data_IF_769277263311
#
_entry.id   IF_769277263311
#
_cell.length_a   1.000
_cell.length_b   1.000
_cell.length_c   1.000
_cell.angle_alpha   90.00
_cell.angle_beta   90.00
_cell.angle_gamma   90.00
#
_symmetry.space_group_name_H-M   'P 1'
#
loop_
_entity.id
_entity.type
_entity.pdbx_description
1 polymer ?
#
# COMPACT_ATOMS: atom_id res chain seq x y z
N UNK A 1 -111.34 34.24 -23.13
CA UNK A 1 -111.42 34.45 -22.91
C UNK A 1 -110.90 35.59 -23.58
N UNK A 2 -110.97 36.31 -24.49
CA UNK A 2 -111.36 38.11 -24.32
C UNK A 2 -110.66 38.81 -23.56
N UNK A 3 -110.13 39.90 -24.05
CA UNK A 3 -110.33 40.84 -25.26
C UNK A 3 -109.13 42.42 -25.42
N UNK A 4 -108.79 42.64 -26.36
CA UNK A 4 -108.69 44.07 -26.81
C UNK A 4 -108.55 45.19 -25.96
N UNK A 5 -107.45 46.37 -26.09
CA UNK A 5 -107.76 46.80 -27.70
C UNK A 5 -106.46 48.15 -27.14
N UNK A 6 -106.28 48.50 -28.05
CA UNK A 6 -106.15 49.60 -29.14
C UNK A 6 -105.57 51.14 -28.77
N UNK A 7 -104.37 51.42 -28.91
CA UNK A 7 -104.42 52.87 -29.42
C UNK A 7 -103.04 53.22 -29.39
N UNK A 8 -102.45 53.61 -30.78
CA UNK A 8 -101.90 54.64 -31.57
C UNK A 8 -101.54 56.07 -31.06
N UNK A 9 -100.38 56.57 -30.85
CA UNK A 9 -99.34 56.97 -32.15
C UNK A 9 -98.20 57.82 -31.64
N UNK A 10 -97.07 57.73 -32.94
CA UNK A 10 -96.07 58.44 -32.87
C UNK A 10 -95.76 59.35 -31.94
N UNK A 11 -93.99 59.06 -32.16
CA UNK A 11 -93.10 60.33 -31.94
C UNK A 11 -91.79 59.56 -33.06
N UNK A 12 -91.45 59.79 -34.16
CA UNK A 12 -89.87 59.71 -34.71
C UNK A 12 -89.26 60.87 -34.15
N UNK A 13 -88.20 60.18 -33.39
CA UNK A 13 -86.81 60.96 -33.81
C UNK A 13 -85.77 61.12 -32.42
N UNK A 14 -86.12 59.80 -31.62
CA UNK A 14 -85.09 59.28 -30.33
C UNK A 14 -84.07 58.91 -30.76
N UNK A 15 -84.18 57.63 -31.82
CA UNK A 15 -83.26 56.60 -31.95
C UNK A 15 -82.47 56.81 -32.53
N UNK A 16 -82.02 58.10 -33.69
CA UNK A 16 -80.73 58.70 -33.91
C UNK A 16 -79.20 58.81 -32.69
N UNK A 17 -79.75 59.67 -31.96
CA UNK A 17 -78.85 60.00 -30.62
C UNK A 17 -78.91 59.04 -30.01
N UNK A 18 -79.43 58.07 -29.88
CA UNK A 18 -79.09 57.08 -28.67
C UNK A 18 -78.18 55.95 -29.08
N UNK A 19 -78.18 55.98 -30.26
CA UNK A 19 -77.05 55.03 -31.67
C UNK A 19 -75.78 55.18 -31.19
N UNK A 20 -75.48 57.23 -31.76
CA UNK A 20 -74.17 57.37 -31.28
C UNK A 20 -73.93 57.46 -30.09
N UNK A 21 -74.65 57.38 -29.08
CA UNK A 21 -73.88 57.31 -27.79
C UNK A 21 -73.61 55.80 -27.02
N UNK A 22 -74.19 55.26 -27.61
CA UNK A 22 -73.88 53.32 -27.22
C UNK A 22 -73.04 53.04 -28.79
N UNK A 23 -72.61 54.19 -29.21
CA UNK A 23 -71.71 53.52 -30.68
C UNK A 23 -70.14 54.20 -29.75
N UNK A 24 -70.55 55.52 -29.04
CA UNK A 24 -68.84 55.47 -28.16
C UNK A 24 -69.01 55.11 -26.62
N UNK A 25 -69.71 54.81 -26.18
CA UNK A 25 -69.93 53.91 -25.30
C UNK A 25 -69.28 52.38 -25.41
N UNK A 26 -69.52 51.98 -26.78
CA UNK A 26 -69.13 50.62 -27.03
C UNK A 26 -67.28 50.34 -27.54
N UNK A 27 -67.21 51.70 -27.84
CA UNK A 27 -65.82 51.90 -28.51
C UNK A 27 -64.77 52.32 -27.54
N UNK A 28 -65.18 53.09 -26.29
CA UNK A 28 -64.81 53.62 -24.96
C UNK A 28 -64.33 51.78 -24.45
N UNK A 29 -65.49 51.17 -24.34
CA UNK A 29 -65.65 49.93 -23.70
C UNK A 29 -64.51 49.05 -24.38
N UNK A 30 -64.19 49.17 -25.43
CA UNK A 30 -63.78 48.08 -26.39
C UNK A 30 -62.33 48.94 -26.10
N UNK A 31 -61.72 49.92 -26.64
CA UNK A 31 -61.13 50.60 -26.57
C UNK A 31 -60.30 50.30 -24.90
N UNK A 32 -61.08 50.70 -24.10
CA UNK A 32 -60.44 50.46 -22.48
C UNK A 32 -60.38 48.98 -22.05
N UNK A 33 -60.98 48.01 -22.71
CA UNK A 33 -60.87 46.40 -22.41
C UNK A 33 -59.92 46.22 -22.98
N UNK A 34 -59.67 46.44 -24.26
CA UNK A 34 -58.52 45.99 -25.22
C UNK A 34 -57.55 46.36 -24.88
N UNK A 35 -56.68 47.39 -24.30
CA UNK A 35 -55.85 48.33 -23.42
C UNK A 35 -55.82 47.65 -21.95
N UNK A 36 -57.06 47.35 -20.95
CA UNK A 36 -56.73 46.76 -19.91
C UNK A 36 -56.37 44.88 -20.12
N UNK A 37 -57.14 44.62 -21.13
CA UNK A 37 -56.40 42.94 -21.70
C UNK A 37 -54.73 43.19 -21.99
N UNK A 38 -54.27 44.00 -22.77
CA UNK A 38 -53.34 44.02 -23.24
C UNK A 38 -51.85 43.88 -22.02
N UNK A 39 -52.85 45.10 -21.18
CA UNK A 39 -51.76 45.36 -20.26
C UNK A 39 -51.88 44.15 -18.53
N UNK A 40 -53.00 43.60 -18.43
CA UNK A 40 -53.56 42.11 -18.05
C UNK A 40 -52.48 40.68 -18.67
N UNK A 41 -52.23 40.61 -19.86
CA UNK A 41 -51.23 39.95 -20.84
C UNK A 41 -50.17 39.95 -20.88
N UNK A 42 -49.44 41.22 -20.38
CA UNK A 42 -48.02 41.15 -20.45
C UNK A 42 -47.79 40.06 -19.47
N UNK A 43 -46.83 39.18 -20.07
CA UNK A 43 -46.35 38.45 -18.99
C UNK A 43 -45.60 39.38 -17.88
N UNK A 44 -45.71 39.08 -16.86
CA UNK A 44 -45.11 39.56 -15.65
C UNK A 44 -43.35 39.02 -15.74
N UNK A 45 -42.74 39.49 -16.53
CA UNK A 45 -41.39 38.91 -16.46
C UNK A 45 -40.79 39.13 -14.94
N UNK A 46 -40.84 38.45 -14.17
CA UNK A 46 -40.29 38.40 -12.56
C UNK A 46 -39.40 37.24 -12.92
N UNK A 47 -37.91 36.93 -12.86
CA UNK A 47 -37.16 35.98 -13.15
C UNK A 47 -37.57 35.51 -11.92
N UNK A 48 -37.52 34.18 -11.78
CA UNK A 48 -37.38 33.07 -10.83
C UNK A 48 -36.55 33.68 -9.55
N UNK A 49 -36.81 33.91 -8.45
CA UNK A 49 -36.05 34.01 -7.35
C UNK A 49 -34.86 33.15 -7.11
N UNK A 50 -35.47 32.03 -7.00
CA UNK A 50 -34.58 30.75 -7.15
C UNK A 50 -33.63 30.85 -8.08
N UNK A 51 -33.69 31.45 -9.16
CA UNK A 51 -32.08 31.50 -10.17
C UNK A 51 -31.41 32.80 -10.07
N UNK A 52 -31.80 33.42 -8.62
CA UNK A 52 -30.35 34.35 -8.49
C UNK A 52 -29.77 34.33 -7.53
N UNK A 53 -28.54 34.66 -8.13
CA UNK A 53 -27.14 33.91 -7.20
C UNK A 53 -26.40 35.86 -6.82
N UNK A 54 -25.72 36.00 -5.97
CA UNK A 54 -25.46 37.12 -5.68
C UNK A 54 -23.80 37.10 -5.90
N UNK A 55 -22.93 38.10 -6.91
CA UNK A 55 -21.22 37.57 -6.81
C UNK A 55 -21.29 38.29 -5.21
N UNK A 56 -20.52 37.07 -4.17
CA UNK A 56 -19.72 37.70 -3.22
C UNK A 56 -18.08 37.27 -3.21
N UNK A 57 -17.73 37.85 -2.04
CA UNK A 57 -16.29 38.05 -2.03
C UNK A 57 -15.94 36.49 -0.99
N UNK A 58 -14.74 35.84 -1.37
CA UNK A 58 -14.57 34.71 -0.45
C UNK A 58 -13.62 34.04 -0.80
N UNK A 59 -12.94 32.65 -0.14
CA UNK A 59 -11.66 31.98 -0.38
C UNK A 59 -12.03 31.15 -1.72
N UNK A 60 -11.00 31.16 -2.81
CA UNK A 60 -11.66 30.40 -4.02
C UNK A 60 -10.37 29.71 -4.24
N UNK A 61 -10.19 28.14 -4.05
CA UNK A 61 -9.43 27.37 -4.00
C UNK A 61 -9.20 26.29 -5.45
N UNK A 62 -8.58 26.31 -6.57
CA UNK A 62 -8.88 25.37 -7.04
C UNK A 62 -7.84 23.71 -7.03
N UNK A 63 -8.32 22.72 -6.70
CA UNK A 63 -8.23 21.40 -6.31
C UNK A 63 -7.92 20.46 -7.19
N UNK A 64 -7.75 19.57 -6.76
CA UNK A 64 -7.34 18.12 -7.27
C UNK A 64 -7.14 17.20 -6.44
N UNK A 65 -8.44 16.40 -6.45
CA UNK A 65 -8.79 15.51 -5.08
C UNK A 65 -8.84 14.18 -5.73
N UNK A 66 -7.26 13.82 -4.87
CA UNK A 66 -7.52 12.45 -4.70
C UNK A 66 -7.78 11.67 -3.80
N UNK A 67 -8.87 10.93 -3.97
CA UNK A 67 -9.73 9.85 -3.53
C UNK A 67 -8.75 8.27 -2.90
N UNK A 68 -8.92 8.21 -1.37
CA UNK A 68 -8.47 6.84 -1.02
C UNK A 68 -8.42 6.66 0.17
N UNK A 69 -7.74 5.90 0.75
CA UNK A 69 -7.25 5.17 1.96
C UNK A 69 -6.23 5.65 2.89
N UNK A 70 -6.29 6.01 4.05
CA UNK A 70 -5.03 6.23 4.67
C UNK A 70 -4.24 5.00 5.27
N UNK A 71 -2.91 4.97 5.46
CA UNK A 71 -1.92 3.52 5.37
C UNK A 71 -1.34 4.24 6.26
N UNK A 72 -0.36 3.16 7.36
CA UNK A 72 0.79 3.57 8.17
C UNK A 72 2.00 4.17 7.38
N UNK A 73 2.85 5.08 7.69
CA UNK A 73 4.07 4.36 7.19
C UNK A 73 4.62 3.36 7.36
N UNK A 74 4.94 2.52 7.66
CA UNK A 74 5.35 1.11 7.36
C UNK A 74 4.04 0.70 7.92
N UNK A 75 3.91 -0.46 7.10
CA UNK A 75 3.07 -1.49 7.42
C UNK A 75 3.84 -3.35 7.33
N UNK A 76 3.73 -4.01 8.43
CA UNK A 76 4.72 -5.16 8.31
C UNK A 76 3.83 -6.36 8.49
N UNK A 77 3.80 -7.26 7.48
CA UNK A 77 2.70 -8.95 8.14
C UNK A 77 4.29 -9.74 8.67
N UNK A 78 3.56 -10.00 10.01
CA UNK A 78 4.83 -10.85 10.41
C UNK A 78 3.98 -12.37 10.41
N UNK A 79 5.08 -13.01 9.57
CA UNK A 79 4.39 -14.61 8.90
C UNK A 79 4.95 -15.54 10.00
N UNK A 80 4.57 -16.32 10.25
CA UNK A 80 5.77 -17.53 10.61
C UNK A 80 6.52 -17.76 9.89
N UNK A 81 8.09 -18.73 10.55
CA UNK A 81 8.92 -19.02 10.22
C UNK A 81 9.69 -20.74 10.69
N UNK A 82 8.25 -20.69 11.82
CA UNK A 82 8.39 -21.94 11.74
C UNK A 82 6.93 -22.58 12.07
N UNK A 83 6.70 -23.99 11.68
CA UNK A 83 5.62 -24.32 11.93
C UNK A 83 5.51 -25.16 13.32
N UNK A 84 4.10 -25.21 13.81
CA UNK A 84 3.66 -24.93 14.87
C UNK A 84 2.44 -24.69 15.12
N UNK A 85 1.84 -25.16 16.44
CA UNK A 85 0.43 -24.93 17.21
C UNK A 85 0.90 -23.65 18.36
N UNK A 86 0.34 -22.78 17.77
CA UNK A 86 0.54 -21.01 18.77
C UNK A 86 -0.13 -21.82 20.33
N UNK A 87 0.94 -21.84 20.90
CA UNK A 87 0.93 -21.63 22.46
C UNK A 87 0.38 -20.49 23.42
N UNK A 88 0.95 -19.56 23.14
CA UNK A 88 0.57 -18.05 23.51
C UNK A 88 0.56 -17.33 23.05
N UNK A 89 0.17 -15.66 22.91
CA UNK A 89 -0.16 -14.97 22.89
C UNK A 89 -0.03 -13.49 23.82
N UNK A 90 1.16 -12.51 23.22
CA UNK A 90 1.38 -12.04 24.18
C UNK A 90 1.13 -10.37 24.44
N UNK A 91 0.39 -9.81 23.10
CA UNK A 91 0.11 -8.95 22.33
C UNK A 91 -1.26 -9.28 22.04
N UNK A 92 -2.15 -8.45 21.98
CA UNK A 92 -3.60 -7.96 21.14
C UNK A 92 -3.76 -6.67 20.21
N UNK A 93 -4.39 -6.37 19.09
CA UNK A 93 -4.90 -5.72 18.48
C UNK A 93 -5.01 -4.55 19.09
N UNK A 94 -4.32 -3.02 18.95
CA UNK A 94 -4.54 -1.89 19.65
C UNK A 94 -3.49 -1.83 20.48
N UNK A 95 -2.40 -2.66 21.06
CA UNK A 95 -1.50 -2.93 21.71
C UNK A 95 -0.50 -2.15 20.92
N UNK A 96 0.67 -1.14 21.77
CA UNK A 96 1.78 -1.10 21.11
C UNK A 96 3.17 -1.27 21.33
N UNK A 97 3.70 -1.95 20.40
CA UNK A 97 5.07 -2.65 20.94
C UNK A 97 6.53 -2.50 20.80
N UNK A 98 7.76 -2.88 21.04
CA UNK A 98 8.56 -2.55 21.03
C UNK A 98 9.74 -3.29 19.86
N UNK A 99 10.50 -2.56 19.08
CA UNK A 99 11.51 -3.78 18.64
C UNK A 99 12.04 -5.25 19.42
N UNK A 100 12.06 -5.89 19.37
CA UNK A 100 12.52 -7.29 19.97
C UNK A 100 11.13 -7.56 20.85
N UNK A 101 9.84 -7.02 21.26
CA UNK A 101 8.98 -7.39 21.80
C UNK A 101 8.77 -8.71 21.58
N UNK A 102 8.42 -9.74 22.47
CA UNK A 102 7.52 -10.87 22.27
C UNK A 102 6.07 -10.75 21.60
N UNK A 103 5.68 -11.61 20.69
CA UNK A 103 4.64 -11.26 20.17
C UNK A 103 3.42 -12.24 20.57
N UNK A 104 4.25 -13.48 19.90
CA UNK A 104 3.45 -15.10 20.25
C UNK A 104 4.88 -16.21 20.22
N UNK A 105 4.30 -17.01 20.70
CA UNK A 105 5.11 -18.44 20.82
C UNK A 105 4.54 -19.60 20.51
N UNK A 106 4.93 -20.33 19.81
CA UNK A 106 4.15 -21.50 19.24
C UNK A 106 4.87 -22.75 20.10
N UNK A 107 4.38 -24.32 20.56
CA UNK A 107 4.92 -24.80 21.24
C UNK A 107 6.19 -25.44 20.79
N UNK A 108 7.03 -25.64 21.43
CA UNK A 108 8.16 -26.13 21.39
C UNK A 108 8.77 -27.31 21.82
N UNK A 109 7.84 -27.88 22.47
CA UNK A 109 7.98 -29.80 22.57
C UNK A 109 8.41 -30.62 21.70
N UNK A 110 8.03 -30.39 20.15
CA UNK A 110 8.29 -31.22 19.28
C UNK A 110 9.88 -30.50 18.82
N UNK A 111 10.37 -28.86 18.45
CA UNK A 111 11.07 -28.31 18.10
C UNK A 111 12.57 -28.41 19.43
N UNK A 112 11.94 -29.25 20.51
CA UNK A 112 13.27 -29.08 21.60
C UNK A 112 13.40 -30.38 21.19
N UNK A 113 12.63 -31.62 21.06
CA UNK A 113 13.08 -32.65 20.77
C UNK A 113 14.00 -33.06 19.33
N UNK A 114 13.70 -32.42 18.14
CA UNK A 114 14.45 -32.13 17.28
C UNK A 114 15.64 -32.22 17.37
N UNK A 115 15.64 -30.78 18.23
CA UNK A 115 16.96 -30.18 18.35
C UNK A 115 17.76 -30.96 19.65
N UNK A 116 17.04 -31.88 20.16
CA UNK A 116 18.20 -32.55 21.32
C UNK A 116 18.69 -33.74 20.53
N UNK A 117 17.43 -34.57 19.61
CA UNK A 117 18.27 -35.92 18.49
C UNK A 117 18.96 -35.05 17.09
N UNK A 118 18.86 -33.98 16.71
CA UNK A 118 19.71 -33.42 15.94
C UNK A 118 21.62 -33.45 16.96
N UNK A 119 21.38 -32.48 17.70
CA UNK A 119 22.76 -32.93 18.47
C UNK A 119 23.42 -34.28 19.47
N UNK A 120 22.50 -35.14 19.78
CA UNK A 120 22.71 -36.54 19.74
C UNK A 120 23.83 -36.91 18.64
N UNK A 121 22.71 -36.80 17.13
CA UNK A 121 23.79 -37.15 15.61
C UNK A 121 25.07 -36.70 15.70
N UNK A 122 24.77 -35.49 15.95
CA UNK A 122 26.36 -34.37 15.96
C UNK A 122 27.14 -35.06 16.80
N UNK A 123 27.21 -35.60 18.29
CA UNK A 123 27.93 -36.25 18.90
C UNK A 123 28.41 -37.26 18.74
N UNK A 124 27.29 -38.60 18.13
CA UNK A 124 27.82 -39.59 17.47
C UNK A 124 28.54 -39.77 16.02
N UNK A 125 28.50 -38.20 15.38
CA UNK A 125 29.43 -38.41 14.47
C UNK A 125 30.97 -37.60 14.84
N UNK A 126 31.19 -37.15 15.95
CA UNK A 126 32.42 -36.21 16.55
C UNK A 126 32.69 -37.28 17.09
N UNK A 127 32.56 -38.43 18.08
CA UNK A 127 32.87 -39.96 18.35
C UNK A 127 33.60 -41.01 17.31
N UNK A 128 32.86 -40.78 15.94
CA UNK A 128 33.21 -41.32 15.20
C UNK A 128 34.43 -40.87 14.42
N UNK A 129 34.66 -39.69 14.40
CA UNK A 129 35.74 -38.77 13.90
C UNK A 129 36.77 -39.20 14.49
N UNK A 130 36.30 -39.03 16.00
CA UNK A 130 38.18 -39.10 17.51
C UNK A 130 38.12 -40.59 16.61
N UNK A 131 37.63 -41.56 16.69
CA UNK A 131 37.89 -43.12 16.59
C UNK A 131 38.75 -43.52 15.32
N UNK A 132 38.40 -42.83 14.28
CA UNK A 132 39.04 -42.57 12.74
C UNK A 132 40.75 -42.24 13.21
N UNK A 133 40.53 -41.15 13.85
CA UNK A 133 41.85 -40.06 14.04
C UNK A 133 42.51 -41.03 15.26
N UNK A 134 42.21 -42.04 15.94
CA UNK A 134 42.74 -42.64 16.61
C UNK A 134 43.52 -43.82 15.98
N UNK A 135 42.64 -44.47 14.94
CA UNK A 135 43.27 -45.19 14.16
C UNK A 135 43.94 -44.50 13.40
N UNK A 136 44.30 -44.03 13.09
CA UNK A 136 44.96 -43.08 12.05
C UNK A 136 46.50 -43.12 12.75
N UNK A 137 46.30 -42.55 13.91
CA UNK A 137 47.51 -42.70 14.77
C UNK A 137 48.03 -43.92 15.11
N UNK A 138 47.62 -44.71 15.71
CA UNK A 138 47.71 -46.64 15.52
C UNK A 138 48.68 -47.19 14.07
N UNK A 139 47.72 -46.24 12.95
CA UNK A 139 48.33 -47.01 11.72
C UNK A 139 49.34 -46.27 11.55
N UNK A 140 50.34 -45.13 11.49
CA UNK A 140 51.01 -44.71 11.88
C UNK A 140 52.34 -44.99 12.37
N UNK A 141 52.50 -45.68 13.57
CA UNK A 141 53.19 -46.80 14.24
C UNK A 141 54.05 -47.71 13.44
N UNK A 142 52.76 -48.44 13.41
CA UNK A 142 52.62 -49.61 11.94
C UNK A 142 53.57 -49.24 10.79
N UNK A 143 53.14 -47.91 10.22
CA UNK A 143 53.73 -46.89 8.74
C UNK A 143 55.49 -46.96 8.98
N UNK A 144 55.82 -46.53 10.47
CA UNK A 144 56.93 -46.51 10.49
C UNK A 144 57.81 -47.47 10.41
N UNK A 145 57.50 -48.46 10.35
CA UNK A 145 58.16 -49.77 10.31
C UNK A 145 59.57 -49.78 11.37
N UNK A 146 59.64 -49.85 12.65
CA UNK A 146 60.45 -50.16 13.58
C UNK A 146 61.39 -51.17 13.64
N UNK A 147 60.90 -52.32 13.08
CA UNK A 147 61.85 -53.36 12.60
C UNK A 147 62.50 -53.39 11.18
N UNK A 148 62.36 -52.34 10.48
CA UNK A 148 63.23 -52.35 9.54
C UNK A 148 64.10 -52.20 9.38
N UNK A 149 64.76 -51.23 9.70
CA UNK A 149 66.45 -50.87 9.95
C UNK A 149 67.20 -51.61 11.05
N UNK A 150 66.27 -52.88 11.52
CA UNK A 150 67.21 -53.92 12.86
C UNK A 150 67.35 -54.70 11.77
N UNK A 151 66.48 -54.81 10.73
CA UNK A 151 66.57 -56.67 9.82
C UNK A 151 67.21 -55.99 8.78
N UNK A 152 67.53 -54.82 8.54
CA UNK A 152 68.33 -54.21 7.46
C UNK A 152 69.96 -54.79 8.06
N UNK A 153 70.16 -54.34 9.09
CA UNK A 153 71.62 -54.24 9.91
C UNK A 153 71.91 -55.77 9.85
N UNK A 154 70.95 -56.57 9.94
CA UNK A 154 70.97 -58.08 10.14
C UNK A 154 71.56 -58.53 9.00
N UNK A 155 70.51 -58.27 7.96
CA UNK A 155 71.13 -58.67 6.39
C UNK A 155 72.05 -58.27 5.95
N UNK A 156 72.56 -57.04 6.37
CA UNK A 156 74.21 -56.23 5.71
C UNK A 156 75.36 -57.30 6.59
N UNK A 157 74.95 -57.75 7.70
CA UNK A 157 75.85 -58.21 8.86
C UNK A 157 75.96 -59.74 7.89
N UNK A 158 75.00 -60.16 7.91
CA UNK A 158 75.22 -61.66 7.61
C UNK A 158 75.60 -61.65 6.01
N UNK A 159 75.55 -61.04 5.08
CA UNK A 159 76.15 -60.76 4.08
C UNK A 159 77.57 -60.47 3.82
N UNK A 160 78.14 -59.41 4.89
CA UNK A 160 79.67 -59.49 5.27
C UNK A 160 80.20 -60.37 5.51
N UNK A 161 79.46 -61.19 6.87
CA UNK A 161 80.12 -62.43 7.51
C UNK A 161 79.93 -63.48 6.03
N UNK A 162 79.44 -63.91 5.05
CA UNK A 162 79.30 -64.53 4.02
C UNK A 162 80.47 -64.31 3.31
N UNK A 163 80.58 -63.34 3.02
CA UNK A 163 82.44 -62.84 2.58
C UNK A 163 83.29 -63.32 2.67
N UNK A 164 83.51 -63.29 4.68
CA UNK A 164 84.30 -63.84 5.48
C UNK A 164 84.80 -65.04 5.46
N UNK A 165 83.43 -65.90 4.74
CA UNK A 165 83.48 -67.41 4.77
C UNK A 165 82.91 -67.94 6.07
N UNK A 166 82.40 -67.42 7.02
CA UNK A 166 82.06 -67.23 8.77
C UNK A 166 80.54 -67.88 8.27
N UNK A 167 80.14 -67.29 6.99
CA UNK A 167 78.20 -67.84 7.30
C UNK A 167 77.88 -69.08 6.01
N UNK A 168 76.59 -68.90 6.52
CA UNK A 168 76.24 -69.94 5.26
C UNK A 168 75.40 -69.61 4.45
N UNK A 169 75.41 -69.60 2.98
CA UNK A 169 74.45 -68.92 2.00
C UNK A 169 73.00 -69.12 2.54
N UNK A 170 72.57 -69.80 3.15
CA UNK A 170 70.90 -70.29 4.06
C UNK A 170 70.86 -68.88 4.92
N UNK A 171 71.69 -69.10 5.34
CA UNK A 171 71.04 -68.01 6.67
C UNK A 171 71.24 -66.24 5.98
N UNK A 172 72.17 -66.23 5.12
CA UNK A 172 72.07 -64.98 4.59
C UNK A 172 70.35 -64.67 3.79
N UNK A 173 70.15 -65.72 3.36
CA UNK A 173 68.86 -65.80 2.37
C UNK A 173 67.70 -65.42 3.57
N UNK A 174 67.66 -66.10 4.45
CA UNK A 174 66.73 -66.40 6.18
C UNK A 174 66.97 -64.48 6.32
N UNK A 175 68.10 -64.00 6.49
CA UNK A 175 67.86 -62.52 6.78
C UNK A 175 67.12 -61.53 5.79
N UNK A 176 67.65 -62.16 4.38
CA UNK A 176 67.13 -61.26 3.47
C UNK A 176 65.81 -61.10 3.11
N UNK A 177 64.86 -62.67 3.18
CA UNK A 177 63.62 -62.59 3.46
C UNK A 177 63.40 -62.14 4.39
N UNK A 178 63.41 -62.32 5.49
CA UNK A 178 63.12 -61.28 6.87
C UNK A 178 63.07 -60.32 6.85
N UNK A 179 64.15 -59.56 5.82
CA UNK A 179 63.93 -57.80 5.25
C UNK A 179 63.05 -57.62 4.92
N UNK A 180 62.93 -58.25 3.49
CA UNK A 180 61.84 -58.21 2.53
C UNK A 180 60.22 -58.19 3.01
N UNK A 181 60.15 -59.23 4.31
CA UNK A 181 59.20 -58.90 4.59
C UNK A 181 58.40 -57.79 5.47
N UNK A 182 59.30 -57.52 6.38
CA UNK A 182 59.57 -56.40 7.28
C UNK A 182 59.13 -54.86 6.19
N UNK A 183 59.52 -54.80 4.70
CA UNK A 183 59.74 -53.79 3.79
C UNK A 183 58.22 -53.99 3.32
N UNK A 184 57.61 -55.41 3.21
CA UNK A 184 56.74 -55.31 2.09
C UNK A 184 55.43 -55.01 3.64
N UNK A 185 55.75 -55.18 4.94
CA UNK A 185 55.00 -55.06 5.91
C UNK A 185 54.15 -53.41 5.71
N UNK A 186 55.64 -52.86 6.27
CA UNK A 186 56.04 -51.24 5.51
C UNK A 186 55.46 -50.63 4.75
N UNK A 187 55.38 -51.45 3.47
CA UNK A 187 54.99 -50.38 2.88
C UNK A 187 53.23 -50.47 2.59
N UNK A 188 52.67 -51.72 2.68
CA UNK A 188 51.27 -52.08 2.99
C UNK A 188 50.92 -51.24 4.03
N UNK A 189 51.68 -50.90 5.24
CA UNK A 189 50.99 -50.49 6.55
C UNK A 189 50.93 -48.11 6.10
N UNK A 190 52.08 -48.04 4.57
CA UNK A 190 52.00 -46.82 4.24
C UNK A 190 50.61 -46.45 3.43
N UNK A 191 50.57 -47.69 2.35
CA UNK A 191 49.25 -47.49 1.79
C UNK A 191 47.78 -47.61 2.86
N UNK A 192 47.54 -48.03 3.83
CA UNK A 192 46.63 -48.15 4.87
C UNK A 192 46.77 -46.64 5.21
N UNK A 193 47.57 -45.93 5.70
CA UNK A 193 47.74 -44.44 6.05
C UNK A 193 46.93 -43.60 4.99
N UNK A 194 47.05 -43.75 3.90
CA UNK A 194 46.05 -43.20 2.84
C UNK A 194 44.37 -43.72 2.76
N UNK A 195 44.36 -44.91 3.15
CA UNK A 195 43.10 -45.45 3.67
C UNK A 195 42.28 -44.71 4.86
N UNK A 196 43.40 -44.36 5.46
CA UNK A 196 42.95 -44.13 6.84
C UNK A 196 42.77 -42.50 7.18
N UNK A 197 43.66 -41.75 6.09
CA UNK A 197 43.24 -39.88 5.72
C UNK A 197 41.97 -39.73 5.08
N UNK A 198 41.53 -40.55 4.08
CA UNK A 198 40.18 -40.48 3.37
C UNK A 198 38.93 -40.85 3.87
N UNK A 199 39.36 -42.20 5.30
CA UNK A 199 37.97 -42.11 5.95
C UNK A 199 37.84 -40.89 6.88
N UNK A 200 39.03 -40.64 7.87
CA UNK A 200 39.08 -39.09 8.36
C UNK A 200 38.08 -37.94 7.78
N UNK A 201 38.41 -38.04 5.97
CA UNK A 201 38.15 -36.91 5.34
C UNK A 201 36.05 -36.99 5.30
N UNK A 202 36.01 -38.47 5.04
CA UNK A 202 34.48 -38.89 5.49
C UNK A 202 33.83 -38.53 6.40
N UNK A 203 34.70 -39.24 7.57
CA UNK A 203 33.88 -38.43 9.18
C UNK A 203 33.82 -36.71 9.35
N UNK A 204 34.58 -36.53 9.14
CA UNK A 204 34.79 -35.02 9.26
C UNK A 204 33.16 -34.22 8.08
N UNK A 205 33.31 -34.54 6.89
CA UNK A 205 32.13 -34.45 6.25
C UNK A 205 31.08 -35.00 6.71
N UNK A 206 30.72 -36.08 7.26
CA UNK A 206 29.69 -36.23 8.25
C UNK A 206 29.24 -35.46 9.57
N UNK A 207 30.27 -34.98 9.82
CA UNK A 207 30.51 -34.13 11.49
C UNK A 207 29.72 -33.11 10.89
N UNK A 208 30.15 -32.41 9.30
CA UNK A 208 29.91 -30.89 8.62
C UNK A 208 28.36 -30.84 8.64
N UNK A 209 28.05 -32.11 8.00
CA UNK A 209 26.35 -32.49 7.72
C UNK A 209 25.52 -32.48 9.03
N UNK A 210 26.10 -33.07 10.09
CA UNK A 210 25.31 -32.95 11.07
C UNK A 210 25.19 -31.99 12.20
N UNK A 211 26.19 -31.19 12.02
CA UNK A 211 26.69 -29.70 12.69
C UNK A 211 24.77 -29.16 11.96
N UNK A 212 25.24 -28.75 10.49
CA UNK A 212 24.39 -28.36 9.56
C UNK A 212 22.83 -28.31 9.99
N UNK A 213 22.28 -29.71 10.51
CA UNK A 213 21.15 -30.26 10.67
C UNK A 213 20.98 -29.68 12.27
N UNK A 214 21.86 -29.28 13.15
CA UNK A 214 21.53 -29.12 14.19
C UNK A 214 21.35 -27.57 14.36
N UNK A 215 22.07 -26.60 13.62
CA UNK A 215 21.92 -25.38 13.13
C UNK A 215 20.63 -25.16 12.82
N UNK A 216 20.04 -25.77 11.81
CA UNK A 216 18.67 -25.83 10.99
C UNK A 216 17.50 -26.16 12.62
N UNK A 217 17.50 -27.08 13.34
CA UNK A 217 16.76 -27.46 14.35
C UNK A 217 16.86 -26.46 15.20
N UNK A 218 18.35 -25.82 15.52
CA UNK A 218 17.81 -24.59 16.39
C UNK A 218 17.69 -23.63 15.66
N UNK A 219 18.07 -23.31 14.89
CA UNK A 219 16.92 -21.96 13.96
C UNK A 219 15.60 -22.32 14.29
N UNK A 220 14.88 -23.28 13.46
CA UNK A 220 13.26 -23.38 13.90
C UNK A 220 12.77 -23.31 15.52
N UNK A 221 13.87 -24.05 16.02
CA UNK A 221 13.29 -23.72 17.97
C UNK A 221 13.26 -22.19 18.07
N UNK A 222 14.13 -21.30 17.30
CA UNK A 222 14.61 -19.61 17.64
C UNK A 222 13.46 -19.06 17.13
N UNK A 223 13.05 -19.66 16.02
CA UNK A 223 11.71 -19.34 15.21
C UNK A 223 10.42 -19.53 15.46
N UNK A 224 10.66 -20.25 16.47
CA UNK A 224 8.61 -20.62 16.91
C UNK A 224 8.18 -19.66 18.28
N UNK A 225 9.56 -18.50 18.86
CA UNK A 225 9.29 -17.22 19.26
C UNK A 225 8.99 -15.93 18.36
N UNK A 226 8.64 -15.61 18.33
CA UNK A 226 7.87 -14.33 17.40
C UNK A 226 8.23 -13.49 18.11
N UNK A 227 8.87 -12.32 17.53
CA UNK A 227 9.29 -10.97 18.43
C UNK A 227 8.41 -9.77 17.02
N UNK A 228 8.87 -8.22 17.54
CA UNK A 228 8.34 -7.69 16.74
C UNK A 228 9.87 -7.04 16.09
N UNK A 229 10.31 -7.14 14.86
CA UNK A 229 11.34 -6.60 14.07
C UNK A 229 10.88 -4.61 13.71
N UNK A 230 9.94 -4.12 14.13
CA UNK A 230 9.93 -2.54 14.74
C UNK A 230 9.34 -2.45 15.86
N UNK A 231 9.33 -1.10 16.04
CA UNK A 231 8.40 -0.42 17.22
C UNK A 231 7.37 0.14 16.34
N UNK A 232 6.07 -0.17 16.66
CA UNK A 232 4.52 -0.13 16.52
C UNK A 232 3.21 -0.27 16.95
N UNK A 233 1.77 -0.26 16.53
CA UNK A 233 0.88 -0.75 17.30
C UNK A 233 0.67 -1.95 16.33
N UNK A 234 -0.03 -2.76 16.80
CA UNK A 234 -0.48 -4.24 16.36
C UNK A 234 -1.63 -4.10 15.77
N UNK A 235 -1.86 -3.59 13.95
CA UNK A 235 -3.38 -3.19 13.36
C UNK A 235 -4.01 -4.44 13.49
N UNK A 236 -3.32 -5.85 12.95
CA UNK A 236 -4.64 -7.00 12.80
C UNK A 236 -3.78 -8.40 14.05
N UNK A 237 -4.67 -8.93 14.55
CA UNK A 237 -4.13 -10.19 14.88
C UNK A 237 -4.79 -11.52 14.01
N UNK A 238 -4.31 -12.59 13.46
CA UNK A 238 -4.75 -13.17 12.31
C UNK A 238 -4.82 -14.55 12.80
N UNK A 239 -4.31 -14.89 14.19
CA UNK A 239 -4.27 -16.29 14.94
C UNK A 239 -4.55 -16.04 15.93
N UNK A 240 -5.08 -17.05 16.81
CA UNK A 240 -5.68 -17.52 17.82
C UNK A 240 -4.94 -18.57 18.53
N UNK A 241 -4.57 -18.28 19.96
CA UNK A 241 -4.06 -19.97 20.52
C UNK A 241 -4.55 -21.03 20.49
N UNK A 242 -3.74 -22.23 19.85
CA UNK A 242 -4.62 -23.21 19.80
C UNK A 242 -4.51 -23.51 17.55
N UNK A 243 -4.33 -22.39 17.42
CA UNK A 243 -4.28 -22.60 15.97
C UNK A 243 -2.80 -22.91 15.31
N UNK A 244 -3.22 -23.85 13.83
CA UNK A 244 -1.82 -24.34 13.66
C UNK A 244 -1.27 -23.59 12.89
N UNK A 245 0.12 -23.00 12.56
CA UNK A 245 0.64 -22.00 11.70
C UNK A 245 1.63 -23.00 11.11
N UNK A 246 1.54 -22.62 10.00
CA UNK A 246 2.45 -23.10 8.55
C UNK A 246 3.59 -21.58 8.66
N UNK A 247 4.85 -22.92 8.58
CA UNK A 247 6.99 -21.84 7.83
C UNK A 247 6.40 -21.62 6.67
N UNK A 248 7.27 -20.08 6.12
CA UNK A 248 7.49 -19.68 4.65
C UNK A 248 8.12 -21.12 4.01
N UNK A 249 9.05 -21.55 4.93
CA UNK A 249 10.29 -22.66 4.65
C UNK A 249 9.30 -23.74 3.80
N UNK A 250 8.04 -24.21 3.71
CA UNK A 250 7.92 -25.51 3.65
C UNK A 250 6.91 -25.43 2.60
N UNK A 251 7.79 -26.01 1.01
CA UNK A 251 7.29 -25.82 -0.57
C UNK A 251 5.53 -26.17 -0.48
N UNK A 252 5.27 -25.60 -1.26
CA UNK A 252 3.88 -25.74 -1.43
C UNK A 252 3.05 -25.06 -0.47
N UNK A 253 3.91 -24.43 0.87
CA UNK A 253 2.23 -23.98 1.12
C UNK A 253 2.60 -22.10 1.85
N UNK A 254 1.74 -21.69 1.70
CA UNK A 254 1.80 -19.67 2.32
C UNK A 254 2.13 -20.05 3.47
N UNK A 255 2.73 -18.97 3.99
CA UNK A 255 3.23 -19.00 5.53
C UNK A 255 2.06 -18.07 6.20
N UNK A 256 1.87 -18.35 6.94
CA UNK A 256 0.85 -18.26 7.87
C UNK A 256 1.28 -16.65 8.44
N UNK A 257 -0.08 -15.48 8.42
CA UNK A 257 0.03 -14.90 8.94
C UNK A 257 -0.63 -14.69 10.17
N UNK A 258 0.29 -14.05 11.35
CA UNK A 258 0.31 -14.38 12.69
C UNK A 258 -0.17 -12.86 12.97
N UNK A 259 0.62 -11.51 12.89
CA UNK A 259 0.05 -10.30 13.10
C UNK A 259 0.34 -9.28 11.74
N UNK A 260 -0.18 -8.28 12.19
CA UNK A 260 0.14 -7.23 11.03
C UNK A 260 0.66 -6.16 12.26
N UNK A 261 2.22 -5.60 12.25
CA UNK A 261 2.06 -4.29 12.68
C UNK A 261 2.58 -2.90 11.29
N UNK A 262 2.19 -1.63 12.29
CA UNK A 262 2.12 -0.98 11.25
C UNK A 262 2.92 0.44 12.50
N UNK A 263 3.67 1.33 11.88
CA UNK A 263 3.77 2.77 12.23
C UNK A 263 2.82 3.74 11.82
N UNK A 264 1.68 4.25 13.07
CA UNK A 264 1.15 5.12 12.91
C UNK A 264 1.23 6.25 13.49
N UNK A 265 2.44 6.42 14.02
CA UNK A 265 2.44 8.10 14.82
C UNK A 265 2.51 9.20 13.15
N UNK A 266 2.83 8.40 11.89
CA UNK A 266 2.77 9.40 10.92
C UNK A 266 1.98 8.32 10.05
N UNK A 267 0.85 8.99 9.29
CA UNK A 267 0.25 7.82 8.16
C UNK A 267 0.16 9.17 6.99
N UNK A 268 -0.12 8.69 5.89
CA UNK A 268 -0.13 9.04 4.63
C UNK A 268 -1.97 8.51 4.12
N UNK A 269 -2.24 9.41 3.36
CA UNK A 269 -3.35 9.22 2.28
C UNK A 269 -2.88 8.55 1.00
N UNK A 270 -3.20 7.30 0.74
CA UNK A 270 -2.65 6.85 -0.72
C UNK A 270 -3.86 6.53 -1.65
N UNK A 271 -4.01 7.83 -2.44
CA UNK A 271 -4.97 8.32 -2.98
C UNK A 271 -5.12 8.08 -4.69
N UNK A 272 -6.01 8.13 -5.46
CA UNK A 272 -6.27 8.27 -6.45
C UNK A 272 -6.35 9.45 -7.42
N UNK A 273 -5.74 9.75 -8.56
CA UNK A 273 -5.91 10.93 -9.45
C UNK A 273 -5.95 10.28 -10.51
N UNK A 274 -7.11 10.84 -11.47
CA UNK A 274 -7.54 10.51 -13.02
C UNK A 274 -6.17 10.90 -13.60
N UNK A 275 -5.37 10.62 -15.07
CA UNK A 275 -4.86 10.78 -15.49
C UNK A 275 -4.89 12.67 -16.27
N UNK A 276 -6.30 12.91 -16.44
CA UNK A 276 -6.77 14.08 -16.70
C UNK A 276 -6.29 15.37 -15.73
N UNK A 277 -5.59 14.92 -14.37
CA UNK A 277 -5.75 16.01 -14.13
C UNK A 277 -4.01 16.00 -12.76
N UNK A 278 -3.14 14.20 -13.22
CA UNK A 278 -1.92 14.35 -12.54
C UNK A 278 -1.09 15.07 -12.64
N UNK A 279 -1.00 15.60 -14.20
CA UNK A 279 0.01 16.49 -15.01
C UNK A 279 0.14 17.80 -14.17
N UNK A 280 -1.26 18.09 -12.97
CA UNK A 280 -0.86 19.30 -12.40
C UNK A 280 -0.56 18.88 -10.72
N UNK A 281 -0.37 17.63 -10.63
CA UNK A 281 0.10 17.46 -9.08
C UNK A 281 1.58 17.31 -9.13
N UNK A 282 2.04 17.93 -8.26
CA UNK A 282 3.46 18.12 -7.80
C UNK A 282 4.02 17.99 -6.67
N UNK A 283 5.48 17.46 -5.90
CA UNK A 283 5.92 17.01 -4.70
C UNK A 283 5.42 18.56 -3.83
N UNK A 284 5.67 17.93 -2.85
CA UNK A 284 5.92 19.17 -1.66
C UNK A 284 4.64 20.45 -2.00
N UNK A 285 3.31 19.71 -2.83
CA UNK A 285 2.38 20.57 -3.04
C UNK A 285 1.10 19.96 -1.41
N UNK A 286 1.07 21.62 -0.89
CA UNK A 286 -0.05 21.31 0.39
C UNK A 286 -1.33 21.10 -0.07
N UNK A 287 -1.43 20.15 0.78
CA UNK A 287 -3.17 19.04 0.66
C UNK A 287 -3.87 19.34 2.03
N UNK A 288 -5.61 19.80 1.74
CA UNK A 288 -6.34 19.29 2.39
C UNK A 288 -7.23 18.50 3.02
N UNK A 289 -7.00 17.67 3.75
CA UNK A 289 -7.44 15.95 3.50
C UNK A 289 -8.51 16.03 4.62
N UNK A 290 -9.45 15.79 4.28
CA UNK A 290 -11.63 15.52 4.49
C UNK A 290 -11.54 13.80 4.66
N UNK A 291 -11.21 13.45 6.05
CA UNK A 291 -11.33 12.07 6.36
C UNK A 291 -13.22 11.90 6.56
N UNK A 292 -13.76 10.92 5.66
CA UNK A 292 -14.94 10.51 5.83
C UNK A 292 -15.93 10.23 7.56
N UNK A 293 -14.48 9.77 8.73
CA UNK A 293 -15.28 9.46 9.77
C UNK A 293 -14.98 10.90 10.74
N UNK A 294 -14.39 11.90 9.95
CA UNK A 294 -14.41 13.03 10.87
C UNK A 294 -15.00 14.30 9.35
N UNK A 295 -15.73 14.24 9.54
CA UNK A 295 -15.96 15.82 8.16
C UNK A 295 -15.79 17.13 8.62
N UNK A 296 -16.23 17.08 10.01
CA UNK A 296 -15.82 18.69 10.70
C UNK A 296 -14.22 19.12 10.59
N UNK A 297 -13.40 17.68 10.69
CA UNK A 297 -11.98 18.46 11.19
C UNK A 297 -11.30 18.25 10.11
N UNK A 298 -10.57 19.36 9.68
CA UNK A 298 -9.72 19.30 8.44
C UNK A 298 -8.17 19.21 8.79
N UNK A 299 -7.68 18.07 8.25
CA UNK A 299 -6.26 17.64 8.49
C UNK A 299 -5.64 18.34 7.29
N UNK A 300 -4.09 19.00 7.66
CA UNK A 300 -3.42 19.24 6.36
C UNK A 300 -2.02 18.37 6.41
N UNK A 301 -1.79 18.04 4.81
CA UNK A 301 -0.72 17.84 4.65
C UNK A 301 0.01 18.24 3.67
N UNK A 302 1.19 17.06 2.71
CA UNK A 302 1.44 17.43 1.63
C UNK A 302 1.85 16.25 0.49
N UNK A 303 1.77 16.72 -0.49
CA UNK A 303 2.23 15.46 -1.35
C UNK A 303 3.80 14.94 -1.57
N UNK A 304 3.50 13.75 -0.97
CA UNK A 304 5.22 13.14 -1.14
C UNK A 304 5.67 12.18 -1.83
N UNK A 305 4.90 11.60 -2.44
CA UNK A 305 5.16 10.74 -3.62
C UNK A 305 4.03 10.28 -4.28
N UNK A 306 4.67 10.51 -5.89
CA UNK A 306 3.29 10.29 -7.25
C UNK A 306 3.82 9.16 -7.76
N UNK A 307 3.17 8.39 -8.05
CA UNK A 307 3.53 7.14 -8.66
C UNK A 307 3.60 7.46 -10.33
N UNK A 308 4.89 6.90 -10.81
CA UNK A 308 5.44 7.28 -12.39
C UNK A 308 4.44 6.05 -13.15
N UNK A 309 3.77 4.88 -12.70
CA UNK A 309 2.92 3.83 -13.06
C UNK A 309 1.38 4.30 -13.08
N UNK A 310 0.68 4.71 -13.92
CA UNK A 310 -0.43 4.29 -13.87
C UNK A 310 -1.18 2.77 -13.95
N UNK A 311 -2.49 3.13 -13.02
CA UNK A 311 -2.86 1.84 -12.99
C UNK A 311 -4.71 1.64 -14.02
N UNK A 312 -4.34 1.22 -14.52
CA UNK A 312 -5.89 1.04 -15.30
C UNK A 312 -6.95 -0.25 -14.24
N UNK A 313 -8.34 0.23 -14.34
CA UNK A 313 -9.16 0.21 -13.56
C UNK A 313 -10.34 -0.13 -14.63
N UNK A 314 -11.44 -0.48 -14.72
CA UNK A 314 -12.66 0.00 -15.40
C UNK A 314 -12.37 0.47 -16.78
N UNK A 315 -11.16 0.51 -17.84
CA UNK A 315 -11.49 1.84 -18.75
C UNK A 315 -10.52 3.13 -18.13
N UNK A 316 -10.61 2.96 -16.92
CA UNK A 316 -10.33 4.50 -15.90
C UNK A 316 -8.90 4.29 -15.55
N UNK A 317 -7.87 4.93 -16.20
CA UNK A 317 -6.11 5.27 -15.48
C UNK A 317 -6.20 6.10 -14.39
N UNK A 318 -5.44 5.21 -13.59
CA UNK A 318 -5.34 6.68 -12.30
C UNK A 318 -4.08 6.29 -12.01
N UNK A 319 -3.44 7.44 -11.36
CA UNK A 319 -2.28 7.68 -10.59
C UNK A 319 -2.19 7.92 -8.90
N UNK A 320 -1.52 7.07 -8.59
CA UNK A 320 -1.66 6.56 -7.05
C UNK A 320 -0.70 7.86 -6.43
N UNK A 321 -0.85 8.43 -5.56
CA UNK A 321 -0.31 9.87 -4.74
C UNK A 321 -0.33 9.67 -3.44
N UNK A 322 0.77 9.68 -2.58
CA UNK A 322 0.96 9.75 -1.45
C UNK A 322 0.89 11.23 -0.40
N UNK A 323 -0.30 11.68 0.13
CA UNK A 323 0.14 12.97 0.77
C UNK A 323 0.24 12.52 2.38
N UNK A 324 1.28 13.05 3.16
CA UNK A 324 1.77 12.26 4.55
C UNK A 324 0.84 13.76 5.19
N UNK A 325 0.26 13.18 6.80
CA UNK A 325 -0.90 13.44 7.30
C UNK A 325 -0.22 13.15 8.78
N UNK A 326 0.01 14.22 9.81
CA UNK A 326 0.60 14.46 10.82
C UNK A 326 -0.38 13.24 11.71
N UNK A 327 0.02 12.70 12.95
CA UNK A 327 -1.39 12.13 13.18
C UNK A 327 -0.63 11.91 15.41
N UNK A 328 -0.33 13.07 15.36
CA UNK A 328 -0.16 13.31 17.44
C UNK A 328 -0.32 12.24 18.20
N UNK A 329 -1.80 12.21 17.88
CA UNK A 329 -3.03 11.74 18.65
C UNK A 329 -3.56 10.53 18.44
N UNK A 330 -2.97 9.81 17.54
CA UNK A 330 -3.33 8.58 16.80
C UNK A 330 -5.11 8.10 16.63
N UNK A 331 -5.53 9.46 16.31
CA UNK A 331 -7.06 9.32 16.01
C UNK A 331 -7.29 8.57 14.44
N UNK A 332 -6.17 9.11 13.38
CA UNK A 332 -6.63 8.46 12.49
C UNK A 332 -6.01 6.73 12.63
N UNK A 333 -7.13 6.47 11.82
CA UNK A 333 -6.58 4.76 11.64
C UNK A 333 -6.21 4.40 10.68
N UNK A 334 -5.49 3.11 10.35
CA UNK A 334 -5.28 2.38 9.11
C UNK A 334 -6.73 1.69 8.09
N UNK A 335 -6.61 2.45 6.82
CA UNK A 335 -7.90 2.02 6.25
C UNK A 335 -9.02 2.73 6.26
N UNK A 336 -9.36 3.90 6.93
CA UNK A 336 -10.04 4.97 6.80
C UNK A 336 -10.17 5.83 5.55
N UNK A 337 -11.13 5.61 5.02
CA UNK A 337 -11.51 6.61 3.60
C UNK A 337 -11.49 8.11 3.65
N UNK A 338 -10.56 8.47 3.07
CA UNK A 338 -10.08 9.56 2.72
C UNK A 338 -9.70 10.83 1.43
N UNK A 339 -10.34 11.79 1.57
CA UNK A 339 -9.82 12.72 0.30
C UNK A 339 -8.98 13.41 0.44
N UNK A 340 -7.72 13.55 -0.10
CA UNK A 340 -6.57 14.47 0.06
C UNK A 340 -7.19 15.55 -1.54
N UNK A 341 -7.43 17.27 -1.15
CA UNK A 341 -7.68 17.99 -1.81
C UNK A 341 -6.32 18.40 -1.90
N UNK A 342 -5.46 18.54 -3.20
CA UNK A 342 -4.28 19.22 -3.35
C UNK A 342 -4.43 20.11 -4.11
N UNK A 343 -4.16 21.23 -3.26
CA UNK A 343 -3.65 22.37 -3.55
C UNK A 343 -3.45 23.02 -5.12
N UNK A 344 -3.82 23.55 -6.19
CA UNK A 344 -2.91 23.90 -7.05
C UNK A 344 -3.23 25.24 -7.23
N UNK A 345 -4.12 26.34 -7.04
CA UNK A 345 -3.99 27.58 -6.70
C UNK A 345 -5.03 28.05 -5.34
N UNK A 346 -4.77 28.49 -4.90
CA UNK A 346 -5.22 29.66 -3.44
C UNK A 346 -5.39 30.62 -3.95
N UNK A 347 -6.59 31.73 -4.21
CA UNK A 347 -6.80 33.41 -4.00
C UNK A 347 -7.79 33.26 -3.03
N UNK A 348 -7.64 34.22 -1.82
CA UNK A 348 -8.35 35.07 -0.63
C UNK A 348 -9.00 35.99 -1.41
N UNK A 349 -9.99 36.42 -0.97
CA UNK A 349 -10.90 37.49 -0.66
C UNK A 349 -11.14 38.27 -2.39
N UNK A 350 -11.36 37.40 -3.31
CA UNK A 350 -11.70 37.60 -4.90
C UNK A 350 -13.11 37.50 -5.36
N UNK A 351 -13.98 38.04 -6.12
CA UNK A 351 -15.12 38.16 -6.41
C UNK A 351 -15.38 36.61 -6.96
N UNK A 352 -16.45 36.37 -6.72
CA UNK A 352 -16.92 34.96 -7.56
C UNK A 352 -18.15 34.87 -7.57
N UNK A 353 -18.54 33.75 -8.74
CA UNK A 353 -19.76 33.93 -8.62
C UNK A 353 -20.26 32.35 -9.21
N UNK A 354 -21.57 31.75 -8.60
CA UNK A 354 -21.52 30.02 -9.57
C UNK A 354 -21.29 30.03 -10.95
N UNK A 355 -20.62 28.34 -10.91
CA UNK A 355 -20.46 28.49 -12.42
C UNK A 355 -21.48 28.59 -13.58
N UNK A 356 -22.68 28.23 -12.90
CA UNK A 356 -24.31 28.04 -13.57
C UNK A 356 -24.51 29.35 -14.19
N UNK A 357 -23.96 30.36 -13.50
CA UNK A 357 -24.46 31.67 -13.74
C UNK A 357 -23.32 32.19 -15.29
N UNK A 358 -22.40 31.68 -15.87
CA UNK A 358 -21.73 31.72 -16.97
C UNK A 358 -22.04 31.00 -18.22
N UNK A 359 -21.56 31.87 -19.19
CA UNK A 359 -22.67 31.27 -20.51
C UNK A 359 -21.35 31.75 -21.51
N UNK A 360 -21.02 30.99 -22.02
CA UNK A 360 -20.05 31.22 -22.86
C UNK A 360 -20.34 31.22 -24.65
N UNK A 361 -19.80 31.61 -25.22
CA UNK A 361 -19.66 32.28 -26.94
C UNK A 361 -19.06 31.02 -27.54
N UNK A 362 -19.32 31.08 -28.91
CA UNK A 362 -18.75 30.35 -29.83
C UNK A 362 -17.16 30.65 -29.81
N UNK A 363 -16.94 31.90 -29.25
CA UNK A 363 -15.66 32.28 -29.34
C UNK A 363 -15.08 32.20 -27.59
N UNK A 364 -15.24 31.09 -27.05
CA UNK A 364 -15.24 30.94 -25.70
C UNK A 364 -15.10 32.08 -24.60
N UNK A 365 -15.76 33.72 -24.90
CA UNK A 365 -15.69 34.68 -23.90
C UNK A 365 -16.71 34.46 -23.24
N UNK A 366 -16.31 34.80 -21.90
CA UNK A 366 -17.47 34.45 -21.13
C UNK A 366 -18.78 35.59 -20.32
N UNK A 367 -19.68 35.54 -20.22
CA UNK A 367 -20.25 36.46 -19.96
C UNK A 367 -21.33 35.70 -18.73
N UNK A 368 -21.72 36.55 -18.23
CA UNK A 368 -22.92 36.89 -17.03
C UNK A 368 -24.37 37.89 -17.24
N UNK A 369 -25.59 37.41 -17.23
CA UNK A 369 -26.73 37.20 -17.34
C UNK A 369 -27.17 38.28 -15.88
N UNK A 370 -27.72 39.58 -15.98
CA UNK A 370 -27.62 40.57 -15.15
C UNK A 370 -29.30 40.95 -14.97
N UNK A 371 -29.99 41.04 -13.96
CA UNK A 371 -31.54 41.29 -14.05
C UNK A 371 -31.29 42.53 -14.01
N UNK A 372 -32.11 43.10 -15.43
CA UNK A 372 -32.39 45.18 -15.75
C UNK A 372 -33.88 44.93 -16.15
N UNK A 373 -34.18 45.66 -15.43
CA UNK A 373 -35.85 45.97 -15.47
C UNK A 373 -36.58 46.79 -17.07
N UNK A 374 -34.91 47.61 -17.40
CA UNK A 374 -35.13 48.12 -18.48
C UNK A 374 -34.67 47.57 -19.91
N UNK A 375 -34.71 46.12 -19.87
CA UNK A 375 -33.81 45.33 -21.01
C UNK A 375 -35.73 45.09 -21.50
N UNK A 376 -35.63 44.63 -22.72
CA UNK A 376 -36.75 44.09 -23.21
C UNK A 376 -36.96 42.63 -23.08
N UNK A 377 -35.91 41.62 -22.27
CA UNK A 377 -35.92 40.52 -21.87
C UNK A 377 -36.10 40.43 -20.47
N UNK A 378 -36.15 41.52 -19.78
CA UNK A 378 -35.58 41.69 -18.46
C UNK A 378 -34.50 41.34 -17.95
N UNK A 379 -33.44 41.05 -19.26
CA UNK A 379 -31.89 40.32 -18.63
C UNK A 379 -31.18 41.30 -19.64
N UNK A 380 -29.97 41.65 -19.10
CA UNK A 380 -28.65 42.11 -19.53
C UNK A 380 -27.32 41.80 -19.72
N UNK A 381 -26.74 41.30 -20.68
CA UNK A 381 -25.78 40.57 -20.87
C UNK A 381 -24.61 41.36 -20.66
N UNK A 382 -23.63 40.75 -19.98
CA UNK A 382 -22.75 41.45 -18.99
C UNK A 382 -21.10 40.35 -19.60
N UNK A 383 -20.12 41.14 -19.94
CA UNK A 383 -18.80 40.63 -20.66
C UNK A 383 -18.30 40.80 -19.18
N UNK A 384 -17.75 39.36 -18.96
CA UNK A 384 -16.52 39.08 -17.39
C UNK A 384 -15.52 38.33 -17.80
N UNK A 385 -14.59 38.89 -17.22
CA UNK A 385 -13.11 38.40 -17.27
C UNK A 385 -13.09 37.48 -16.25
N UNK A 386 -12.90 36.18 -16.37
CA UNK A 386 -12.67 35.05 -15.40
C UNK A 386 -11.11 34.84 -15.17
N UNK A 387 -11.21 34.38 -13.65
CA UNK A 387 -9.99 33.94 -13.52
C UNK A 387 -9.75 31.98 -12.63
N UNK A 388 -9.57 31.84 -11.37
CA UNK A 388 -9.81 30.46 -11.34
C UNK A 388 -11.24 29.87 -10.70
N UNK A 389 -11.59 28.63 -11.08
CA UNK A 389 -12.42 27.99 -11.29
C UNK A 389 -12.41 26.34 -10.39
N UNK A 390 -13.05 26.77 -9.39
CA UNK A 390 -13.14 24.67 -8.68
C UNK A 390 -14.06 24.25 -9.42
N UNK A 391 -14.84 24.58 -10.39
CA UNK A 391 -16.53 23.84 -10.79
C UNK A 391 -17.64 24.53 -10.42
N UNK A 392 -17.97 25.04 -9.19
CA UNK A 392 -18.93 25.35 -8.44
C UNK A 392 -18.45 26.78 -8.85
N UNK A 393 -17.66 27.41 -8.62
CA UNK A 393 -17.53 29.23 -8.12
C UNK A 393 -16.30 29.30 -9.07
N UNK A 394 -16.31 30.76 -9.83
CA UNK A 394 -15.52 30.93 -10.59
C UNK A 394 -15.53 32.36 -10.24
N UNK A 395 -14.45 32.69 -10.14
CA UNK A 395 -13.12 34.22 -10.09
C UNK A 395 -13.92 34.93 -11.15
N UNK A 396 -14.35 36.18 -11.09
CA UNK A 396 -14.75 37.26 -11.71
C UNK A 396 -13.50 38.10 -11.13
N UNK A 397 -12.38 38.76 -12.26
CA UNK A 397 -11.61 39.69 -12.69
C UNK A 397 -11.58 41.09 -12.74
N UNK A 398 -12.87 41.11 -13.74
CA UNK A 398 -13.17 42.56 -14.02
C UNK A 398 -15.08 42.36 -14.56
N UNK A 399 -15.91 42.81 -14.84
CA UNK A 399 -16.56 43.28 -15.42
C UNK A 399 -18.02 42.97 -14.26
N UNK A 400 -17.97 42.66 -13.22
CA UNK A 400 -18.63 42.51 -12.20
C UNK A 400 -18.62 43.04 -11.10
N UNK A 401 -19.74 43.61 -10.39
CA UNK A 401 -19.38 44.37 -8.87
C UNK A 401 -19.77 43.62 -7.73
N UNK A 402 -19.31 43.79 -6.27
CA UNK A 402 -19.82 42.95 -5.47
C UNK A 402 -21.37 42.95 -4.79
N UNK A 403 -22.17 41.93 -4.54
CA UNK A 403 -23.26 41.92 -4.39
C UNK A 403 -24.46 42.22 -5.91
N UNK A 404 -23.38 42.44 -7.13
CA UNK A 404 -24.38 42.23 -7.81
C UNK A 404 -25.06 41.37 -8.21
N UNK A 405 -26.60 40.80 -8.50
CA UNK A 405 -27.49 39.69 -8.78
C UNK A 405 -27.34 38.97 -9.89
N UNK A 406 -26.74 37.68 -10.42
CA UNK A 406 -26.58 37.21 -11.50
C UNK A 406 -27.28 36.16 -11.49
N UNK A 407 -28.09 35.88 -12.80
CA UNK A 407 -29.12 34.90 -13.01
C UNK A 407 -28.60 33.42 -13.85
N UNK A 408 -28.77 32.52 -12.98
CA UNK A 408 -28.23 31.07 -12.81
C UNK A 408 -29.36 30.62 -14.52
N UNK A 409 -27.97 29.63 -15.11
CA UNK A 409 -29.34 29.23 -16.53
C UNK A 409 -29.45 27.53 -15.98
#
# INVERSE_FOLDING_TARGET
MSSNGNGLANGKNGKKRRRIIWGAVAIVVLGGGGYGVKAALSPSRTIDPSKIASAERGDLARVVVATGKIQPLSKIEIKSKASGIVKKLYVDYGETVKQGQLLAELDKVQLEAAERASRANLQAAEAALDSSKATLERNKVDAEGPDVPFLKLNMERAEQMLKDGVMSKSLVEDAEKNYRLALNKQVSAERTLAVSKAEIAKCEAQVAQARASLENAQEDLRNSTIVSPIDGLVLSRDVNIGDAVSSILVLGSQATLIMTLGDVSEVYVQGKVDEADIGKVFLSQPARIVVESFKDKKFTGKVTKISPLGKEKDNVTTFEVRVSISNPGGELKANMSANAEILLEEKRNVLMVPEASLIYDKERKASVEIPDGKAQNGKKKLSVKLGISNGVKTEILDGLQEKQEVILQ
#
